data_IF_559941441289
#
_entry.id   IF_559941441289
#
_cell.length_a   1.000
_cell.length_b   1.000
_cell.length_c   1.000
_cell.angle_alpha   90.00
_cell.angle_beta   90.00
_cell.angle_gamma   90.00
#
_symmetry.space_group_name_H-M   'P 1'
#
loop_
_entity.id
_entity.type
_entity.pdbx_description
1 polymer ?
#
# COMPACT_ATOMS: atom_id res chain seq x y z
N UNK A 1 -6.44 6.80 6.46
CA UNK A 1 -5.32 5.55 5.96
C UNK A 1 -5.93 4.44 6.37
N UNK A 2 -7.21 4.10 5.43
CA UNK A 2 -7.78 2.49 5.75
C UNK A 2 -7.70 1.75 4.49
N UNK A 3 -7.93 0.48 4.49
CA UNK A 3 -7.34 0.02 3.24
C UNK A 3 -9.52 -0.32 3.21
N UNK A 4 -10.05 0.46 2.61
CA UNK A 4 -11.26 1.25 2.11
C UNK A 4 -11.38 1.21 0.84
N UNK A 5 -12.70 0.08 -0.27
CA UNK A 5 -12.91 0.57 -1.36
C UNK A 5 -14.86 1.04 -1.46
N UNK A 6 -15.04 2.10 -1.79
CA UNK A 6 -16.48 2.26 -1.92
C UNK A 6 -17.16 1.41 -3.24
N UNK A 7 -16.48 1.22 -4.49
CA UNK A 7 -16.48 0.74 -5.67
C UNK A 7 -16.38 -1.08 -5.54
N UNK A 8 -16.03 -1.56 -5.04
CA UNK A 8 -15.50 -2.93 -4.70
C UNK A 8 -15.33 -3.25 -3.07
N UNK A 9 -16.20 -3.75 -2.16
CA UNK A 9 -16.64 -3.64 -0.79
C UNK A 9 -15.74 -5.05 -0.64
N UNK A 10 -15.89 -5.99 -1.35
CA UNK A 10 -14.86 -6.93 -0.44
C UNK A 10 -13.79 -6.72 -0.65
N UNK A 11 -12.95 -5.95 -1.46
CA UNK A 11 -11.55 -5.30 -1.27
C UNK A 11 -11.38 -4.70 0.36
N UNK A 12 -12.41 -4.28 0.99
CA UNK A 12 -12.47 -3.52 2.39
C UNK A 12 -11.45 -4.32 3.24
N UNK A 13 -10.56 -3.45 3.94
CA UNK A 13 -10.07 -4.86 4.91
C UNK A 13 -10.47 -5.33 6.00
N UNK A 14 -11.45 -4.74 6.13
CA UNK A 14 -12.37 -5.45 7.25
C UNK A 14 -12.94 -6.90 6.48
N UNK A 15 -13.54 -6.73 5.56
CA UNK A 15 -13.93 -7.79 4.70
C UNK A 15 -12.87 -8.93 4.46
N UNK A 16 -11.92 -8.17 3.97
CA UNK A 16 -10.87 -9.38 3.47
C UNK A 16 -9.97 -9.72 5.08
N UNK A 17 -10.36 -9.36 6.66
CA UNK A 17 -9.54 -9.87 7.41
C UNK A 17 -10.88 -11.02 7.94
N UNK A 18 -11.73 -10.79 7.07
CA UNK A 18 -12.84 -12.21 7.26
C UNK A 18 -12.67 -13.12 6.36
N UNK A 19 -12.92 -13.11 5.39
CA UNK A 19 -13.33 -13.66 4.18
C UNK A 19 -12.07 -14.67 3.97
N UNK A 20 -10.74 -13.66 4.09
CA UNK A 20 -9.19 -14.34 3.47
C UNK A 20 -8.96 -15.59 4.50
N UNK A 21 -9.02 -15.38 6.08
CA UNK A 21 -8.83 -16.71 6.90
C UNK A 21 -9.61 -17.68 6.64
N UNK A 22 -10.92 -17.73 6.28
CA UNK A 22 -11.92 -18.90 5.90
C UNK A 22 -11.77 -19.13 4.39
N UNK A 23 -11.11 -18.73 3.96
CA UNK A 23 -10.49 -19.82 2.43
C UNK A 23 -9.04 -20.20 2.98
N UNK A 24 -8.43 -19.99 3.74
CA UNK A 24 -7.06 -20.46 4.53
C UNK A 24 -5.95 -19.40 4.08
N UNK A 25 -6.49 -18.49 3.66
CA UNK A 25 -4.95 -17.39 3.76
C UNK A 25 -5.04 -16.47 4.75
N UNK A 26 -3.82 -16.12 5.25
CA UNK A 26 -3.74 -15.32 6.69
C UNK A 26 -4.01 -13.91 5.91
N UNK A 27 -4.39 -12.99 6.60
CA UNK A 27 -4.48 -11.72 5.97
C UNK A 27 -3.74 -10.79 6.97
N UNK A 28 -2.81 -9.30 6.62
CA UNK A 28 -2.05 -8.41 7.18
C UNK A 28 -2.06 -7.40 6.68
N UNK A 29 -2.54 -6.18 6.85
CA UNK A 29 -2.38 -5.15 6.76
C UNK A 29 -1.00 -4.08 7.39
N UNK A 30 -0.35 -3.80 5.71
CA UNK A 30 1.16 -3.12 6.25
C UNK A 30 0.89 -1.39 6.23
N UNK A 31 0.43 -0.75 7.24
CA UNK A 31 -0.15 0.60 6.21
C UNK A 31 1.29 1.38 6.43
N UNK A 32 2.02 0.85 6.59
CA UNK A 32 3.67 1.81 6.01
C UNK A 32 3.64 1.56 4.54
N UNK A 33 3.34 0.46 3.49
CA UNK A 33 3.58 -0.07 2.59
C UNK A 33 2.43 0.61 1.49
N UNK A 34 1.53 1.47 2.29
CA UNK A 34 0.53 2.00 0.44
C UNK A 34 -0.42 3.34 1.76
N UNK A 35 -1.17 3.82 0.82
CA UNK A 35 -2.45 4.96 1.29
C UNK A 35 -1.62 6.13 0.54
N UNK A 36 -2.71 7.43 0.46
CA UNK A 36 -2.20 8.69 -0.03
C UNK A 36 -1.03 9.26 1.15
N UNK A 37 -0.45 9.61 0.53
CA UNK A 37 1.11 10.74 0.64
C UNK A 37 0.78 11.89 0.36
N UNK A 38 1.22 12.86 1.22
CA UNK A 38 1.33 13.95 0.87
C UNK A 38 2.67 14.23 0.55
N UNK A 39 3.25 15.52 -0.48
CA UNK A 39 4.97 15.95 -1.21
C UNK A 39 5.44 16.30 0.24
N UNK A 40 6.44 16.55 0.57
CA UNK A 40 6.75 17.20 1.42
C UNK A 40 7.86 18.27 0.56
N UNK A 41 7.62 19.39 1.20
CA UNK A 41 8.25 21.19 1.05
C UNK A 41 10.03 20.27 0.70
N UNK A 42 10.14 21.02 -0.31
CA UNK A 42 11.34 20.87 -0.98
C UNK A 42 12.11 19.14 -1.06
N UNK A 43 10.92 18.42 -1.52
CA UNK A 43 11.01 17.25 -2.17
C UNK A 43 12.40 16.92 -3.29
N UNK A 44 12.94 16.32 -3.34
CA UNK A 44 13.94 15.76 -4.36
C UNK A 44 12.86 15.06 -5.62
N UNK A 45 11.62 14.70 -5.25
CA UNK A 45 10.91 14.10 -5.94
C UNK A 45 10.29 14.83 -6.97
N UNK A 46 10.43 16.06 -7.63
CA UNK A 46 10.01 16.84 -7.92
C UNK A 46 9.83 17.06 -9.46
N UNK A 47 9.45 15.86 -10.19
CA UNK A 47 9.67 15.59 -11.48
C UNK A 47 8.25 15.32 -11.99
N UNK A 48 7.47 14.97 -10.88
CA UNK A 48 5.99 14.63 -10.72
C UNK A 48 5.13 15.46 -11.23
N UNK A 49 4.34 15.19 -12.51
CA UNK A 49 2.96 15.54 -12.27
C UNK A 49 2.03 15.81 -11.52
N UNK A 50 1.85 14.82 -10.69
CA UNK A 50 0.82 14.48 -9.73
C UNK A 50 1.40 14.69 -8.96
N UNK A 51 0.96 15.46 -7.55
CA UNK A 51 1.47 15.73 -6.03
C UNK A 51 1.38 14.36 -5.26
N UNK A 52 0.57 13.80 -5.61
CA UNK A 52 0.06 12.18 -4.81
C UNK A 52 1.27 11.47 -5.44
N UNK A 53 1.53 11.10 -6.99
CA UNK A 53 2.64 10.63 -6.92
C UNK A 53 3.87 10.88 -6.50
N UNK A 54 4.11 12.43 -6.50
CA UNK A 54 5.42 13.13 -5.99
C UNK A 54 5.50 12.68 -4.22
N UNK A 55 4.22 13.10 -3.39
CA UNK A 55 3.84 12.45 -2.01
C UNK A 55 4.01 11.25 -1.36
N UNK A 56 3.63 10.35 -2.96
CA UNK A 56 4.39 8.46 -2.56
C UNK A 56 5.78 8.58 -2.88
N UNK A 57 6.55 8.81 -3.80
CA UNK A 57 7.66 8.78 -4.24
C UNK A 57 8.10 9.22 -2.74
N UNK A 58 8.45 10.54 -2.46
CA UNK A 58 8.85 10.98 -1.09
C UNK A 58 8.74 10.05 0.21
N UNK A 59 7.84 9.11 0.33
CA UNK A 59 7.38 8.46 1.07
C UNK A 59 8.26 6.97 0.89
N UNK A 60 7.96 6.92 -0.24
CA UNK A 60 9.24 5.54 -0.51
C UNK A 60 10.61 5.67 0.13
N UNK A 61 11.50 6.78 0.24
CA UNK A 61 12.26 7.18 0.92
C UNK A 61 12.43 7.29 2.17
N UNK A 62 11.06 7.29 3.15
CA UNK A 62 11.05 7.56 4.26
C UNK A 62 11.80 5.82 5.01
N UNK A 63 12.08 6.11 6.80
CA UNK A 63 12.15 4.91 7.55
C UNK A 63 10.70 3.99 7.55
N UNK A 64 9.91 4.86 7.70
CA UNK A 64 8.21 4.06 7.79
C UNK A 64 8.23 3.26 6.75
N UNK A 65 8.02 3.46 5.42
CA UNK A 65 8.53 2.69 4.40
C UNK A 65 9.20 1.09 4.64
N UNK A 66 10.89 1.84 4.53
CA UNK A 66 11.83 1.07 4.80
C UNK A 66 11.20 -0.27 6.15
N UNK A 67 10.78 0.15 6.84
CA UNK A 67 10.54 -0.29 8.35
C UNK A 67 9.42 -2.10 7.54
N UNK A 68 7.96 -1.20 7.09
CA UNK A 68 7.36 -1.77 6.35
C UNK A 68 7.84 -2.60 5.23
N UNK A 69 8.85 -2.43 4.82
CA UNK A 69 9.37 -3.38 3.37
C UNK A 69 9.89 -4.68 4.18
N UNK A 70 10.95 -4.09 5.15
CA UNK A 70 11.82 -5.47 5.97
C UNK A 70 10.60 -6.55 6.37
N UNK A 71 9.89 -5.61 7.37
CA UNK A 71 8.51 -6.92 7.84
C UNK A 71 8.34 -7.41 7.01
N UNK A 72 7.51 -6.88 5.29
CA UNK A 72 7.01 -7.95 4.26
C UNK A 72 7.98 -8.58 4.00
N UNK A 73 9.42 -8.72 3.67
CA UNK A 73 10.85 -9.68 3.10
C UNK A 73 10.97 -10.38 4.46
N UNK A 74 10.99 -10.46 5.41
CA UNK A 74 10.90 -11.06 6.85
C UNK A 74 9.90 -12.28 6.60
N UNK A 75 8.51 -12.19 6.51
CA UNK A 75 7.37 -12.58 6.04
C UNK A 75 7.38 -13.33 4.72
N UNK A 76 8.10 -12.75 3.94
CA UNK A 76 7.67 -13.84 2.31
C UNK A 76 9.09 -14.70 2.51
N UNK A 77 10.19 -14.48 2.76
CA UNK A 77 11.41 -15.70 3.86
C UNK A 77 10.82 -16.66 4.17
N UNK A 78 9.49 -16.82 4.87
CA UNK A 78 9.14 -17.41 6.22
C UNK A 78 7.97 -18.70 5.41
N UNK A 79 6.92 -17.35 4.69
CA UNK A 79 5.95 -18.05 3.85
C UNK A 79 5.40 -17.92 2.84
N UNK A 80 4.69 -18.59 1.59
CA UNK A 80 4.66 -17.86 0.50
C UNK A 80 3.16 -16.41 0.36
N UNK A 81 4.29 -15.66 0.10
CA UNK A 81 3.43 -14.66 0.20
C UNK A 81 2.84 -13.34 -1.04
N UNK A 82 1.70 -13.01 -0.77
CA UNK A 82 1.47 -12.61 -2.15
C UNK A 82 0.77 -10.66 -1.43
N UNK A 83 1.56 -9.56 -2.43
CA UNK A 83 1.50 -8.36 -1.84
C UNK A 83 0.22 -7.92 -2.95
N UNK A 84 -0.95 -7.34 -2.24
CA UNK A 84 -1.80 -6.83 -3.63
C UNK A 84 -1.93 -5.57 -3.35
N UNK A 85 -2.53 -5.04 -4.38
CA UNK A 85 -2.85 -3.89 -5.10
C UNK A 85 -4.55 -4.00 -5.57
N UNK A 86 -5.01 -2.68 -5.40
CA UNK A 86 -6.45 -2.91 -5.69
C UNK A 86 -6.65 -2.40 -7.72
N UNK A 87 -5.29 -2.23 -8.01
CA UNK A 87 -5.27 -1.01 -9.47
C UNK A 87 -4.66 -1.99 -10.62
N UNK A 88 -5.56 -1.74 -11.77
CA UNK A 88 -4.98 -2.67 -12.99
C UNK A 88 -3.65 -2.11 -13.62
N UNK A 89 -3.71 -1.05 -13.40
CA UNK A 89 -2.57 0.11 -13.37
C UNK A 89 -1.83 1.54 -13.30
N UNK A 90 -0.54 1.55 -12.80
CA UNK A 90 -0.13 2.56 -11.69
C UNK A 90 -0.59 3.31 -12.03
N UNK A 91 -1.32 4.69 -13.46
CA UNK A 91 -1.53 5.54 -14.03
C UNK A 91 -2.90 5.32 -13.70
N UNK A 92 -3.87 4.77 -13.49
CA UNK A 92 -5.06 5.21 -12.87
C UNK A 92 -5.49 4.88 -11.05
N UNK A 93 -4.08 4.64 -10.72
CA UNK A 93 -3.91 4.37 -9.16
C UNK A 93 -4.83 5.34 -8.14
N UNK A 94 -5.60 5.15 -7.16
CA UNK A 94 -6.54 5.88 -6.34
C UNK A 94 -5.64 7.05 -5.47
N UNK A 95 -4.36 6.90 -5.90
CA UNK A 95 -3.22 7.89 -5.07
C UNK A 95 -2.71 8.78 -6.31
N UNK A 96 -3.89 8.91 -7.52
CA UNK A 96 -3.38 10.22 -8.21
C UNK A 96 -4.85 11.81 -7.49
#
# INVERSE_FOLDING_TARGET
RFPGSRRYPWFAGETMANTLPAAGYDYLWLPQLGGRRRALPGSPNGAWRNAAFQGYADHLDSVEFADGLARLLELAARRRTALMCAEAVWWRCHRR
#
